data_IF_145889784282
#
_entry.id   IF_145889784282
#
_cell.length_a   1.000
_cell.length_b   1.000
_cell.length_c   1.000
_cell.angle_alpha   90.00
_cell.angle_beta   90.00
_cell.angle_gamma   90.00
#
_symmetry.space_group_name_H-M   'P 1'
#
loop_
_entity.id
_entity.type
_entity.pdbx_description
1 polymer ?
#
# COMPACT_ATOMS: atom_id res chain seq x y z
N UNK A 1 10.76 0.97 17.07
CA UNK A 1 10.16 0.24 16.44
C UNK A 1 10.46 0.23 15.15
N UNK A 2 9.77 1.10 14.36
CA UNK A 2 10.43 1.64 13.03
C UNK A 2 11.67 1.39 12.09
N UNK A 3 12.12 2.20 13.08
CA UNK A 3 13.73 2.01 12.66
C UNK A 3 14.86 0.78 12.74
N UNK A 4 13.82 0.32 13.47
CA UNK A 4 14.57 -1.39 13.43
C UNK A 4 14.57 -1.89 12.21
N UNK A 5 13.73 -1.86 11.21
CA UNK A 5 14.44 -2.98 9.91
C UNK A 5 15.18 -1.95 9.27
N UNK A 6 15.35 -0.58 9.38
CA UNK A 6 15.76 0.11 8.65
C UNK A 6 17.48 0.08 9.03
N UNK A 7 17.67 0.16 10.43
CA UNK A 7 18.76 -0.12 11.03
C UNK A 7 19.63 -1.48 10.49
N UNK A 8 18.92 -2.68 10.76
CA UNK A 8 19.55 -4.01 9.92
C UNK A 8 19.69 -3.91 8.50
N UNK A 9 19.09 -3.12 7.84
CA UNK A 9 19.39 -3.11 6.67
C UNK A 9 20.39 -2.37 5.98
N UNK A 10 21.13 -1.42 7.19
CA UNK A 10 22.66 -0.51 6.82
C UNK A 10 23.30 -1.70 7.28
N UNK A 11 23.27 -2.32 8.56
CA UNK A 11 23.81 -3.15 9.33
C UNK A 11 24.51 -4.06 8.44
N UNK A 12 23.25 -4.97 7.40
CA UNK A 12 23.57 -6.06 6.54
C UNK A 12 24.00 -5.41 4.72
N UNK A 13 24.00 -4.21 4.91
CA UNK A 13 24.86 -3.82 3.81
C UNK A 13 25.97 -3.56 4.01
N UNK A 14 26.71 -3.35 5.36
CA UNK A 14 27.66 -2.47 5.16
C UNK A 14 28.96 -3.84 5.57
N UNK A 15 28.15 -5.29 5.92
CA UNK A 15 28.97 -6.29 6.26
C UNK A 15 28.90 -7.43 5.01
N UNK A 16 29.29 -7.32 3.92
CA UNK A 16 28.63 -8.49 2.46
C UNK A 16 29.71 -9.64 3.17
N UNK A 17 30.87 -9.78 3.64
CA UNK A 17 31.58 -10.78 4.23
C UNK A 17 30.93 -11.92 5.43
N UNK A 18 30.39 -11.08 5.44
CA UNK A 18 29.52 -12.15 6.86
C UNK A 18 27.91 -12.91 6.26
N UNK A 19 27.04 -11.74 5.58
CA UNK A 19 25.89 -11.90 4.66
C UNK A 19 25.98 -12.55 3.65
N UNK A 20 26.86 -12.27 2.74
CA UNK A 20 27.04 -12.46 1.31
C UNK A 20 26.94 -11.40 0.80
N UNK A 21 26.93 -11.65 -0.73
CA UNK A 21 26.30 -10.60 -1.99
C UNK A 21 24.91 -10.00 -2.46
N UNK A 22 24.13 -11.78 -2.15
CA UNK A 22 22.66 -12.04 -2.65
C UNK A 22 21.92 -10.86 -1.94
N UNK A 23 22.21 -9.46 -1.90
CA UNK A 23 21.32 -8.27 -1.01
C UNK A 23 20.14 -8.87 -1.38
N UNK A 24 19.31 -9.44 -2.36
CA UNK A 24 17.89 -9.85 -2.49
C UNK A 24 17.56 -11.09 -1.41
N UNK A 25 18.18 -11.83 -1.25
CA UNK A 25 17.61 -12.94 -0.74
C UNK A 25 17.89 -12.60 0.85
N UNK A 26 18.86 -11.83 0.90
CA UNK A 26 19.76 -11.58 2.37
C UNK A 26 19.01 -9.99 3.06
N UNK A 27 18.78 -9.31 2.37
CA UNK A 27 18.03 -7.79 3.12
C UNK A 27 16.96 -7.82 2.43
N UNK A 28 16.70 -7.62 1.16
CA UNK A 28 15.00 -7.04 0.32
C UNK A 28 13.91 -8.01 1.23
N UNK A 29 14.06 -9.47 0.93
CA UNK A 29 13.52 -10.15 1.20
C UNK A 29 12.92 -10.38 2.41
N UNK A 30 13.74 -10.14 3.87
CA UNK A 30 13.70 -10.76 5.11
C UNK A 30 13.16 -9.10 5.65
N UNK A 31 13.85 -8.10 5.56
CA UNK A 31 13.88 -6.98 6.01
C UNK A 31 12.61 -5.94 5.67
N UNK A 32 12.31 -6.19 4.60
CA UNK A 32 10.92 -5.50 3.70
C UNK A 32 10.20 -6.16 4.66
N UNK A 33 9.96 -6.18 5.64
CA UNK A 33 8.68 -6.48 6.70
C UNK A 33 7.97 -4.70 6.58
N UNK A 34 6.31 -5.23 6.21
CA UNK A 34 5.76 -4.69 5.98
C UNK A 34 4.98 -3.93 7.45
N UNK A 35 5.40 -4.51 8.43
CA UNK A 35 5.44 -3.80 9.86
C UNK A 35 5.92 -2.42 10.41
N UNK A 36 6.77 -2.11 9.90
CA UNK A 36 7.10 -0.34 9.44
C UNK A 36 6.29 0.36 9.24
N UNK A 37 5.85 -0.03 7.75
CA UNK A 37 4.51 0.61 7.07
C UNK A 37 3.74 0.84 8.38
N UNK A 38 3.18 -0.54 8.37
CA UNK A 38 1.96 -0.92 9.27
C UNK A 38 2.71 0.46 11.05
N UNK A 39 3.41 -0.12 11.49
CA UNK A 39 3.79 0.77 12.39
C UNK A 39 3.73 2.40 12.28
N UNK A 40 3.95 3.45 11.36
CA UNK A 40 4.16 4.38 10.67
C UNK A 40 2.68 5.00 10.56
N UNK A 41 1.41 3.83 9.92
CA UNK A 41 0.05 4.04 10.21
C UNK A 41 -0.43 4.18 11.35
N UNK A 42 -0.21 3.04 12.54
CA UNK A 42 -0.46 3.26 13.69
C UNK A 42 -0.39 4.66 14.63
N UNK A 43 0.76 5.48 14.43
CA UNK A 43 1.45 6.53 14.87
C UNK A 43 0.80 7.70 14.57
N UNK A 44 0.38 7.66 12.85
CA UNK A 44 -0.38 8.70 12.37
C UNK A 44 -1.62 8.78 13.01
N UNK A 45 -2.14 7.71 12.77
CA UNK A 45 -3.56 7.27 13.20
C UNK A 45 -4.08 7.96 14.88
N UNK A 46 -2.86 7.39 15.76
CA UNK A 46 -3.27 8.20 17.08
C UNK A 46 -3.28 9.44 17.15
N UNK A 47 -1.87 9.85 16.32
CA UNK A 47 -1.69 11.71 16.60
C UNK A 47 -3.25 12.02 15.64
N UNK A 48 -4.11 11.24 15.29
CA UNK A 48 -5.11 12.15 13.86
C UNK A 48 -6.02 11.98 14.92
N UNK A 49 -6.34 10.76 16.06
CA UNK A 49 -7.06 10.59 16.81
C UNK A 49 -7.40 11.47 17.86
N UNK A 50 -6.11 11.27 18.72
CA UNK A 50 -5.47 12.13 19.84
C UNK A 50 -4.83 13.58 20.22
N UNK A 51 -4.36 13.51 18.60
CA UNK A 51 -4.36 15.06 18.64
C UNK A 51 -4.40 15.63 17.41
N UNK A 52 -5.84 15.54 16.97
CA UNK A 52 -6.42 16.34 15.68
C UNK A 52 -5.85 17.93 15.72
N UNK A 53 -6.11 18.51 17.25
CA UNK A 53 -6.56 19.91 17.22
C UNK A 53 -5.30 20.33 17.37
N UNK A 54 -4.55 19.78 17.91
CA UNK A 54 -2.80 20.32 17.51
C UNK A 54 -2.12 20.47 16.09
N UNK A 55 -2.96 19.37 15.86
CA UNK A 55 -2.43 18.77 14.39
C UNK A 55 -2.73 20.15 13.71
N UNK A 56 -4.00 20.30 13.32
CA UNK A 56 -5.05 21.82 12.59
C UNK A 56 -4.04 23.17 13.22
N UNK A 57 -3.69 23.07 14.55
CA UNK A 57 -3.40 24.50 15.27
C UNK A 57 -1.92 24.77 14.17
N UNK A 58 -1.01 23.72 14.37
CA UNK A 58 0.50 23.81 13.21
C UNK A 58 0.42 23.93 11.99
N UNK A 59 -0.84 22.64 11.25
CA UNK A 59 -0.70 22.22 10.05
C UNK A 59 -2.09 22.64 9.48
N UNK A 60 -2.35 24.32 9.28
CA UNK A 60 -3.33 24.95 8.81
C UNK A 60 -3.03 25.99 7.97
N UNK A 61 -3.63 26.44 6.98
CA UNK A 61 -3.53 26.92 5.92
C UNK A 61 -3.63 26.56 4.62
N UNK A 62 -3.66 27.67 3.45
CA UNK A 62 -3.48 27.05 2.09
C UNK A 62 -2.19 26.77 1.68
N UNK A 63 -1.43 27.30 2.42
CA UNK A 63 0.20 27.13 1.65
C UNK A 63 0.43 25.50 1.90
N UNK A 64 0.44 25.14 3.36
CA UNK A 64 0.49 23.77 3.97
C UNK A 64 -0.17 23.12 3.15
N UNK A 65 -1.29 22.82 2.74
CA UNK A 65 -2.40 22.28 2.06
C UNK A 65 -1.29 21.74 0.70
N UNK A 66 -1.24 23.17 0.13
CA UNK A 66 -0.23 22.72 -0.99
C UNK A 66 1.13 22.09 -0.80
N UNK A 67 2.02 22.04 -0.05
CA UNK A 67 2.91 21.87 0.28
C UNK A 67 3.24 20.22 0.76
N UNK A 68 1.62 19.56 0.95
CA UNK A 68 1.44 18.31 1.69
C UNK A 68 1.12 17.58 0.66
N UNK A 69 0.91 18.34 -0.43
CA UNK A 69 0.68 17.33 -2.06
C UNK A 69 1.93 17.64 -2.96
N UNK A 70 2.80 18.96 -2.68
CA UNK A 70 3.53 18.86 -3.58
C UNK A 70 4.81 18.06 -3.21
N UNK A 71 5.32 18.03 -1.89
CA UNK A 71 6.16 17.17 -1.15
C UNK A 71 6.11 15.53 -1.82
N UNK A 72 4.74 15.25 -1.49
CA UNK A 72 4.86 13.81 -1.69
C UNK A 72 4.93 13.93 -3.28
N UNK A 73 4.90 14.62 -4.02
CA UNK A 73 5.07 14.57 -5.49
C UNK A 73 6.79 15.04 -5.72
N UNK A 74 7.29 15.57 -5.05
CA UNK A 74 8.67 15.53 -5.04
C UNK A 74 9.64 14.51 -4.63
N UNK A 75 9.02 14.22 -3.64
CA UNK A 75 9.57 12.66 -3.05
C UNK A 75 9.42 11.66 -4.15
N UNK A 76 8.23 11.44 -4.52
CA UNK A 76 7.85 10.47 -5.48
C UNK A 76 9.15 10.20 -6.66
N UNK A 77 8.74 11.86 -7.34
CA UNK A 77 9.95 11.42 -8.51
C UNK A 77 11.36 11.82 -8.48
N UNK A 78 11.29 11.94 -7.05
CA UNK A 78 13.14 11.74 -6.76
C UNK A 78 13.62 10.50 -6.63
N UNK A 79 12.67 9.45 -6.18
CA UNK A 79 12.23 8.01 -5.91
C UNK A 79 12.87 7.40 -7.61
N UNK A 80 11.76 7.82 -8.48
CA UNK A 80 11.97 7.31 -9.69
C UNK A 80 13.60 7.86 -10.43
N UNK A 81 13.77 9.20 -10.45
CA UNK A 81 15.61 9.45 -10.83
C UNK A 81 16.49 8.72 -10.28
N UNK A 82 16.37 7.91 -8.65
CA UNK A 82 17.62 8.05 -8.31
C UNK A 82 17.56 5.86 -8.37
N UNK A 83 16.19 5.58 -8.60
CA UNK A 83 16.39 3.87 -8.72
C UNK A 83 16.51 3.44 -9.74
N UNK A 84 17.93 3.54 -10.23
CA UNK A 84 18.38 3.06 -11.29
C UNK A 84 18.67 1.50 -11.44
N UNK A 85 18.38 1.22 -10.31
CA UNK A 85 18.56 -0.52 -10.13
C UNK A 85 17.84 -0.43 -8.32
N UNK A 86 17.33 -1.77 -9.05
CA UNK A 86 16.27 -2.82 -7.96
C UNK A 86 17.69 -2.62 -6.64
N UNK A 87 18.75 -2.99 -7.01
CA UNK A 87 19.81 -4.10 -6.15
C UNK A 87 20.91 -2.94 -5.68
N UNK A 88 20.08 -1.37 -5.88
CA UNK A 88 21.07 -0.34 -5.15
C UNK A 88 20.42 -0.11 -4.10
N UNK A 89 21.50 0.23 -2.86
CA UNK A 89 21.90 0.77 -1.77
C UNK A 89 19.82 1.04 -1.27
N UNK A 90 20.00 2.37 -2.24
CA UNK A 90 18.89 3.21 -2.09
C UNK A 90 17.79 2.82 -2.35
N UNK A 91 17.70 1.99 -3.31
CA UNK A 91 15.93 1.13 -3.87
C UNK A 91 15.89 0.09 -2.30
N UNK A 92 16.72 -0.40 -1.75
CA UNK A 92 16.77 -1.46 -0.52
C UNK A 92 16.16 -0.99 0.60
N UNK A 93 16.78 0.27 1.04
CA UNK A 93 17.55 0.85 2.46
C UNK A 93 16.31 2.21 2.39
N UNK A 94 16.48 2.71 1.43
CA UNK A 94 15.55 4.52 1.75
C UNK A 94 14.22 4.59 0.80
N UNK A 95 14.14 4.05 -0.25
CA UNK A 95 13.56 4.04 -1.21
C UNK A 95 11.90 3.28 -0.26
N UNK A 96 12.01 2.93 0.17
CA UNK A 96 10.47 2.75 1.25
C UNK A 96 9.82 3.44 2.41
N UNK A 97 10.94 3.63 2.87
CA UNK A 97 10.77 4.52 3.88
C UNK A 97 10.14 6.39 3.47
N UNK A 98 11.25 6.41 2.35
CA UNK A 98 10.79 7.45 1.35
C UNK A 98 9.30 7.26 0.67
N UNK A 99 8.67 6.31 0.61
CA UNK A 99 6.86 5.96 0.00
C UNK A 99 6.25 6.30 0.94
N UNK A 100 6.67 5.70 2.33
CA UNK A 100 5.50 5.53 3.50
C UNK A 100 5.30 7.08 4.03
N UNK A 101 6.70 8.02 4.24
CA UNK A 101 6.64 9.49 4.49
C UNK A 101 5.98 10.34 3.13
N UNK A 102 5.91 9.61 1.75
CA UNK A 102 4.89 10.28 0.66
C UNK A 102 3.79 10.44 1.17
N UNK A 103 2.85 8.77 1.31
CA UNK A 103 1.77 8.31 2.04
C UNK A 103 1.10 9.27 3.05
N UNK A 104 2.18 9.02 4.14
CA UNK A 104 1.64 9.93 5.55
C UNK A 104 0.79 11.26 5.15
N UNK A 105 2.14 11.91 3.99
CA UNK A 105 1.83 13.62 3.76
C UNK A 105 0.19 13.55 2.70
N UNK A 106 0.47 12.70 1.82
CA UNK A 106 -1.21 12.62 1.25
C UNK A 106 -2.24 12.35 2.00
N UNK A 107 -2.15 11.48 3.16
CA UNK A 107 -3.04 10.87 4.14
C UNK A 107 -3.52 12.51 5.20
N UNK A 108 -2.56 12.76 5.57
CA UNK A 108 -2.51 14.53 6.84
C UNK A 108 -3.26 15.36 5.06
N UNK A 109 -3.04 15.61 4.19
CA UNK A 109 -3.82 16.40 3.07
C UNK A 109 -5.09 16.34 3.48
N UNK A 110 -5.33 14.59 2.94
CA UNK A 110 -7.02 14.53 2.30
C UNK A 110 -7.78 14.82 4.00
N UNK A 111 -7.27 14.56 5.49
CA UNK A 111 -7.76 14.25 6.69
C UNK A 111 -7.62 16.03 6.96
N UNK A 112 -6.68 16.94 7.21
CA UNK A 112 -6.96 18.07 7.37
C UNK A 112 -7.48 18.81 6.75
N UNK A 113 -7.33 18.62 5.34
CA UNK A 113 -8.41 19.24 4.33
C UNK A 113 -9.34 18.88 3.14
N UNK A 114 -9.98 18.26 3.71
CA UNK A 114 -11.45 17.73 3.19
C UNK A 114 -12.13 18.23 2.06
N UNK A 115 -11.78 19.58 2.18
CA UNK A 115 -12.39 20.23 0.70
C UNK A 115 -11.65 20.44 -0.35
N UNK A 116 -10.23 19.88 -0.61
CA UNK A 116 -9.83 19.77 -1.43
C UNK A 116 -10.17 19.08 -2.59
N UNK A 117 -9.79 19.19 -4.21
CA UNK A 117 -9.96 18.24 -5.47
C UNK A 117 -9.67 16.38 -4.69
N UNK A 118 -8.14 16.89 -4.14
CA UNK A 118 -8.23 15.28 -4.06
C UNK A 118 -9.18 14.38 -2.78
N UNK A 119 -9.06 15.22 -1.63
CA UNK A 119 -10.37 14.38 -0.73
C UNK A 119 -11.25 13.92 -1.25
N UNK A 120 -12.16 15.16 -2.04
CA UNK A 120 -13.09 15.08 -2.70
C UNK A 120 -13.19 13.43 -3.89
N UNK A 121 -12.22 13.38 -4.70
CA UNK A 121 -12.06 12.72 -5.21
C UNK A 121 -11.87 10.82 -4.65
N UNK A 122 -11.50 11.05 -3.53
CA UNK A 122 -10.91 9.67 -3.05
C UNK A 122 -12.21 9.56 -1.94
N UNK A 123 -13.26 10.62 -1.82
CA UNK A 123 -14.24 9.82 -1.49
C UNK A 123 -15.49 10.11 -1.85
N UNK A 124 -15.56 9.34 -3.34
CA UNK A 124 -16.51 9.44 -4.05
C UNK A 124 -17.34 8.45 -4.20
N UNK A 125 -18.29 7.62 -3.91
CA UNK A 125 -18.79 6.24 -3.25
C UNK A 125 -18.72 4.99 -4.14
N UNK A 126 -18.56 5.03 -5.12
CA UNK A 126 -17.90 4.21 -6.15
C UNK A 126 -16.39 3.16 -6.02
N UNK A 127 -15.67 4.06 -5.22
CA UNK A 127 -14.30 3.97 -4.68
C UNK A 127 -14.38 3.32 -3.40
N UNK A 128 -15.57 3.32 -2.52
CA UNK A 128 -15.61 2.80 -1.36
C UNK A 128 -15.69 1.64 -1.31
N UNK A 129 -16.40 0.77 -2.12
CA UNK A 129 -16.20 -0.81 -1.81
C UNK A 129 -15.01 -1.46 -2.49
N UNK A 130 -14.48 -0.72 -3.24
CA UNK A 130 -12.64 -0.63 -3.77
C UNK A 130 -12.30 -0.45 -2.62
N UNK A 131 -12.03 0.30 -2.03
CA UNK A 131 -11.19 0.93 -0.73
C UNK A 131 -11.65 -0.45 0.38
N UNK A 132 -12.77 -0.66 0.47
CA UNK A 132 -12.89 -1.62 1.82
C UNK A 132 -12.91 -3.32 1.27
N UNK A 133 -12.43 -3.91 -0.07
CA UNK A 133 -11.65 -4.94 -0.66
C UNK A 133 -10.60 -4.66 -0.63
N UNK A 134 -9.81 -3.62 -0.38
CA UNK A 134 -8.11 -3.40 -1.11
C UNK A 134 -7.48 -4.73 -0.65
N UNK A 135 -7.51 -4.62 1.26
CA UNK A 135 -6.89 -5.77 1.79
C UNK A 135 -7.36 -7.26 1.00
N UNK A 136 -8.20 -7.70 0.90
CA UNK A 136 -8.57 -9.22 0.05
C UNK A 136 -8.03 -9.03 -0.78
N UNK A 137 -8.08 -7.88 -2.38
CA UNK A 137 -7.92 -8.12 -2.73
C UNK A 137 -5.90 -8.10 -3.06
N UNK A 138 -5.63 -7.34 -1.93
CA UNK A 138 -3.84 -7.11 -2.34
C UNK A 138 -3.54 -8.58 -1.58
N UNK A 139 -4.70 -9.57 -1.08
CA UNK A 139 -4.03 -10.79 -0.59
C UNK A 139 -4.29 -12.24 -1.54
N UNK A 140 -5.43 -11.65 -2.09
CA UNK A 140 -5.97 -12.79 -3.35
C UNK A 140 -5.22 -12.40 -5.10
N UNK A 141 -4.92 -11.38 -5.22
CA UNK A 141 -4.96 -10.82 -6.79
C UNK A 141 -4.05 -11.45 -7.28
N UNK A 142 -2.69 -11.85 -6.84
CA UNK A 142 -1.54 -12.68 -7.70
C UNK A 142 -2.32 -14.26 -8.04
N UNK A 143 -2.65 -14.79 -7.10
CA UNK A 143 -3.72 -16.19 -7.20
C UNK A 143 -4.84 -16.18 -8.44
N UNK A 144 -5.60 -15.28 -8.02
CA UNK A 144 -6.72 -14.86 -8.94
C UNK A 144 -6.43 -14.18 -10.35
N UNK A 145 -5.46 -13.18 -10.55
CA UNK A 145 -5.02 -13.32 -11.71
C UNK A 145 -4.27 -14.07 -12.54
N UNK A 146 -3.54 -15.71 -11.80
CA UNK A 146 -2.94 -16.37 -12.42
C UNK A 146 -4.29 -17.64 -12.92
N UNK A 147 -5.09 -17.50 -11.86
CA UNK A 147 -6.64 -18.34 -12.72
C UNK A 147 -7.42 -17.81 -13.89
N UNK A 148 -7.53 -16.60 -13.61
CA UNK A 148 -7.86 -15.68 -14.73
C UNK A 148 -7.40 -15.77 -15.68
N UNK A 149 -5.92 -15.59 -16.29
CA UNK A 149 -5.42 -15.36 -17.20
C UNK A 149 -5.46 -16.81 -17.90
N UNK A 150 -5.40 -17.97 -16.94
CA UNK A 150 -5.35 -19.42 -17.12
C UNK A 150 -6.57 -20.11 -17.87
N UNK A 151 -7.64 -19.16 -17.69
CA UNK A 151 -9.16 -19.62 -18.46
C UNK A 151 -9.45 -18.71 -19.10
N UNK A 152 -8.46 -17.55 -19.55
CA UNK A 152 -8.76 -16.40 -20.45
C UNK A 152 -8.07 -17.42 -21.75
N UNK A 153 -6.73 -17.83 -21.29
CA UNK A 153 -6.07 -18.50 -22.26
C UNK A 153 -6.82 -19.96 -22.81
N UNK A 154 -7.74 -20.40 -22.08
CA UNK A 154 -8.37 -21.62 -22.57
C UNK A 154 -9.40 -21.44 -23.64
N UNK A 155 -10.36 -19.97 -23.07
CA UNK A 155 -11.91 -20.01 -23.56
C UNK A 155 -11.83 -19.15 -24.53
N UNK A 156 -11.11 -18.25 -25.00
CA UNK A 156 -10.34 -17.20 -25.39
C UNK A 156 -9.35 -17.24 -26.30
N UNK A 157 -8.88 -18.22 -27.16
CA UNK A 157 -7.71 -18.47 -27.46
C UNK A 157 -7.25 -17.71 -28.84
N UNK A 158 -8.13 -17.31 -29.30
CA UNK A 158 -7.78 -16.20 -30.67
C UNK A 158 -7.47 -15.16 -29.95
N UNK A 159 -7.85 -14.46 -29.09
CA UNK A 159 -7.58 -12.95 -28.57
C UNK A 159 -6.27 -12.80 -28.55
N UNK A 160 -5.71 -14.20 -28.32
CA UNK A 160 -3.80 -14.48 -28.01
C UNK A 160 -2.88 -13.42 -28.63
N UNK A 161 -3.92 -13.81 -30.32
CA UNK A 161 -3.38 -13.23 -31.70
C UNK A 161 -3.37 -12.07 -31.82
N UNK A 162 -3.96 -11.01 -31.11
CA UNK A 162 -3.96 -9.63 -31.12
C UNK A 162 -3.21 -8.89 -29.43
N UNK A 163 -1.65 -8.81 -29.70
CA UNK A 163 -1.10 -8.80 -28.61
C UNK A 163 -1.69 -7.75 -27.23
N UNK A 164 -2.00 -6.20 -28.15
CA UNK A 164 -2.58 -5.20 -27.33
C UNK A 164 -3.50 -5.20 -26.96
N UNK A 165 -4.60 -5.56 -27.80
CA UNK A 165 -6.23 -6.01 -27.20
C UNK A 165 -6.18 -6.93 -26.51
N UNK A 166 -5.68 -7.85 -26.18
CA UNK A 166 -5.48 -9.02 -25.35
C UNK A 166 -5.01 -8.53 -24.28
N UNK A 167 -3.95 -8.31 -24.22
CA UNK A 167 -3.51 -7.67 -22.55
C UNK A 167 -4.14 -6.51 -21.93
N UNK A 168 -4.83 -5.34 -22.68
CA UNK A 168 -5.62 -4.79 -21.90
C UNK A 168 -7.08 -5.26 -21.73
N UNK A 169 -7.66 -6.17 -22.81
CA UNK A 169 -9.10 -7.38 -22.18
C UNK A 169 -8.50 -8.10 -20.87
N UNK A 170 -7.75 -9.00 -21.08
CA UNK A 170 -7.07 -9.57 -20.03
C UNK A 170 -6.67 -9.28 -18.84
N UNK A 171 -6.46 -7.75 -18.36
CA UNK A 171 -6.51 -7.03 -17.21
C UNK A 171 -7.19 -6.86 -16.74
N UNK A 172 -8.55 -6.17 -17.92
CA UNK A 172 -9.56 -5.75 -17.39
C UNK A 172 -10.42 -6.94 -17.01
N UNK A 173 -10.52 -8.19 -17.25
CA UNK A 173 -11.68 -8.94 -17.17
C UNK A 173 -10.30 -9.88 -15.47
N UNK A 174 -9.59 -10.01 -15.57
CA UNK A 174 -8.55 -10.19 -14.40
C UNK A 174 -8.69 -9.40 -13.05
N UNK A 175 -8.75 -8.29 -13.62
CA UNK A 175 -9.43 -6.98 -12.14
C UNK A 175 -10.19 -7.41 -12.08
N UNK A 176 -11.56 -7.42 -12.65
CA UNK A 176 -13.31 -7.81 -12.51
C UNK A 176 -13.19 -8.81 -11.72
N UNK A 177 -12.39 -9.71 -12.68
CA UNK A 177 -12.56 -11.10 -11.61
C UNK A 177 -11.94 -11.09 -9.90
N UNK A 178 -11.03 -10.37 -10.29
CA UNK A 178 -10.18 -10.57 -8.22
C UNK A 178 -11.29 -9.93 -7.39
N UNK A 179 -12.06 -8.43 -8.22
CA UNK A 179 -12.99 -7.63 -7.43
C UNK A 179 -14.13 -8.58 -6.87
N UNK A 180 -14.63 -9.40 -8.33
CA UNK A 180 -15.84 -10.12 -7.44
C UNK A 180 -15.60 -10.96 -7.14
N UNK A 181 -14.21 -11.52 -7.17
CA UNK A 181 -14.32 -13.16 -5.90
C UNK A 181 -13.34 -12.37 -4.30
N UNK A 182 -12.68 -11.18 -4.26
CA UNK A 182 -12.95 -10.64 -3.72
C UNK A 182 -14.05 -10.48 -2.43
N UNK A 183 -14.68 -9.64 -3.64
CA UNK A 183 -15.89 -8.77 -2.64
C UNK A 183 -16.60 -10.45 -2.34
N UNK A 184 -16.67 -11.75 -2.40
CA UNK A 184 -17.50 -12.68 -2.04
C UNK A 184 -16.59 -12.87 -0.91
N UNK A 185 -15.32 -13.15 -0.95
CA UNK A 185 -14.66 -13.78 0.35
C UNK A 185 -14.96 -12.78 1.34
N UNK A 186 -14.61 -11.58 1.13
CA UNK A 186 -14.85 -10.80 2.14
C UNK A 186 -16.41 -10.78 3.40
N UNK A 187 -17.02 -11.27 2.10
CA UNK A 187 -18.63 -11.38 2.45
C UNK A 187 -19.19 -12.17 3.02
N UNK A 188 -18.59 -13.63 3.07
CA UNK A 188 -19.09 -14.70 3.38
C UNK A 188 -17.77 -15.11 4.32
N UNK A 189 -16.30 -14.46 4.30
CA UNK A 189 -15.67 -15.00 5.17
C UNK A 189 -14.93 -14.22 6.21
N UNK A 190 -14.74 -13.22 5.70
CA UNK A 190 -13.79 -11.74 6.44
C UNK A 190 -15.00 -11.22 7.38
N UNK A 191 -16.07 -11.16 6.89
CA UNK A 191 -17.30 -9.87 7.48
C UNK A 191 -17.57 -11.23 9.01
N UNK A 192 -18.42 -12.04 8.35
CA UNK A 192 -18.58 -13.07 9.83
C UNK A 192 -17.85 -13.52 10.61
N UNK A 193 -16.18 -13.89 10.25
CA UNK A 193 -15.14 -13.49 11.24
C UNK A 193 -15.18 -12.92 11.74
N UNK A 194 -14.60 -11.56 11.60
CA UNK A 194 -14.93 -10.10 12.02
C UNK A 194 -15.65 -10.03 13.12
N UNK A 195 -16.98 -10.48 12.92
CA UNK A 195 -18.54 -10.34 13.53
C UNK A 195 -17.92 -11.19 14.87
N UNK A 196 -17.81 -12.47 14.72
CA UNK A 196 -16.93 -13.49 15.56
C UNK A 196 -16.10 -13.17 16.30
N UNK A 197 -14.85 -12.31 15.87
CA UNK A 197 -13.80 -12.04 16.60
C UNK A 197 -14.11 -10.71 17.38
N UNK A 198 -15.04 -10.15 16.93
CA UNK A 198 -15.61 -8.67 18.14
C UNK A 198 -16.42 -9.37 19.13
N UNK A 199 -17.49 -10.08 19.03
CA UNK A 199 -18.03 -11.10 20.26
C UNK A 199 -17.24 -11.89 21.45
N UNK A 200 -16.32 -12.14 20.90
CA UNK A 200 -15.28 -13.17 21.33
C UNK A 200 -14.50 -12.50 22.00
N UNK A 201 -13.90 -10.87 21.65
CA UNK A 201 -12.90 -10.07 22.50
C UNK A 201 -13.70 -8.89 22.95
N UNK A 202 -14.83 -8.48 22.85
CA UNK A 202 -15.78 -7.34 23.39
C UNK A 202 -16.07 -7.92 24.87
N UNK A 203 -15.60 -8.66 25.70
CA UNK A 203 -15.53 -9.12 27.18
C UNK A 203 -14.55 -8.57 27.53
N UNK A 204 -14.05 -7.89 27.58
CA UNK A 204 -12.54 -7.38 28.43
C UNK A 204 -12.28 -6.05 27.96
N UNK A 205 -13.53 -5.06 28.29
CA UNK A 205 -13.18 -3.32 28.95
C UNK A 205 -14.28 -3.25 30.18
N UNK A 206 -13.73 -4.12 31.70
CA UNK A 206 -14.27 -3.32 32.76
C UNK A 206 -12.71 -2.54 33.47
#
# INVERSE_FOLDING_TARGET
MYLIPGILRIIIYLNPDFFGTDYETLVFRPTHTRADSIVIGVILMDWIVNRKDDLKKYLSGRIVSFLLLLFPILILVFINFQSKSIYSFFSGTVRFNLIDFAYILILLSVILFPNTLLAKGLSLKFLVPISNLSYTIYIWHLLLSLISFGAIKFFFPSLFETGLAFFILSLLISFLFTLGVSWIINRFIEEPLSRLFKRLFSTSSK
#
